data_IF_453306802767
#
_entry.id   IF_453306802767
#
_cell.length_a   1.000
_cell.length_b   1.000
_cell.length_c   1.000
_cell.angle_alpha   90.00
_cell.angle_beta   90.00
_cell.angle_gamma   90.00
#
_symmetry.space_group_name_H-M   'P 1'
#
loop_
_entity.id
_entity.type
_entity.pdbx_description
1 polymer ?
#
# COMPACT_ATOMS: atom_id res chain seq x y z
N UNK A 1 -0.48 -4.31 14.00
CA UNK A 1 -0.28 -3.98 12.16
C UNK A 1 -1.67 -4.35 12.08
N UNK A 2 -2.62 -5.55 12.71
CA UNK A 2 -3.51 -5.90 11.86
C UNK A 2 -4.92 -4.83 12.02
N UNK A 3 -5.13 -4.06 12.91
CA UNK A 3 -5.70 -2.68 13.36
C UNK A 3 -5.73 -1.52 12.17
N UNK A 4 -4.43 -1.33 11.78
CA UNK A 4 -4.49 -0.41 10.99
C UNK A 4 -4.09 -0.56 10.20
N UNK A 5 -3.98 -1.65 9.20
CA UNK A 5 -4.15 -2.25 8.05
C UNK A 5 -5.62 -2.35 7.29
N UNK A 6 -6.42 -2.94 8.63
CA UNK A 6 -8.33 -3.13 8.28
C UNK A 6 -8.72 -1.61 8.25
N UNK A 7 -8.24 -0.61 9.26
CA UNK A 7 -8.52 0.63 8.66
C UNK A 7 -8.30 1.54 7.26
N UNK A 8 -7.17 1.22 6.73
CA UNK A 8 -6.56 1.44 5.68
C UNK A 8 -7.58 0.86 4.20
N UNK A 9 -7.79 -0.41 4.82
CA UNK A 9 -8.25 -1.15 3.82
C UNK A 9 -9.84 -0.75 3.76
N UNK A 10 -10.70 -0.19 4.82
CA UNK A 10 -11.67 0.55 4.84
C UNK A 10 -12.02 1.62 4.36
N UNK A 11 -11.17 2.51 4.31
CA UNK A 11 -10.15 3.97 3.44
C UNK A 11 -10.66 3.66 2.15
N UNK A 12 -10.10 2.98 1.71
CA UNK A 12 -9.59 2.28 0.55
C UNK A 12 -11.12 2.26 -0.42
N UNK A 13 -11.57 1.13 0.23
CA UNK A 13 -13.59 0.50 0.37
C UNK A 13 -14.49 1.58 -0.31
N UNK A 14 -14.01 2.65 0.59
CA UNK A 14 -15.06 3.75 0.39
C UNK A 14 -14.56 4.63 -0.65
N UNK A 15 -14.05 4.35 -1.45
CA UNK A 15 -13.51 5.25 -2.99
C UNK A 15 -14.15 4.48 -4.14
N UNK A 16 -14.01 5.22 -4.88
CA UNK A 16 -14.69 4.32 -6.53
C UNK A 16 -13.66 3.70 -7.49
N UNK A 17 -13.87 3.76 -8.66
CA UNK A 17 -12.88 3.67 -9.07
C UNK A 17 -12.17 4.48 -9.92
N UNK A 18 -13.39 5.44 -10.36
CA UNK A 18 -12.96 7.07 -10.75
C UNK A 18 -11.96 8.00 -10.03
N UNK A 19 -11.93 7.69 -8.39
CA UNK A 19 -11.49 8.50 -7.52
C UNK A 19 -10.12 7.59 -7.22
N UNK A 20 -10.06 6.14 -7.51
CA UNK A 20 -8.79 5.45 -7.05
C UNK A 20 -7.88 5.52 -8.45
N UNK A 21 -8.31 5.46 -9.61
CA UNK A 21 -8.15 4.89 -11.10
C UNK A 21 -7.47 6.18 -11.84
N UNK A 22 -8.17 6.95 -11.66
CA UNK A 22 -7.87 8.55 -12.72
C UNK A 22 -6.78 9.49 -12.38
N UNK A 23 -5.87 9.90 -12.84
CA UNK A 23 -4.35 10.22 -12.50
C UNK A 23 -5.14 11.94 -12.17
N UNK A 24 -4.68 12.98 -11.48
CA UNK A 24 -4.99 14.27 -10.92
C UNK A 24 -6.50 14.26 -10.77
N UNK A 25 -7.04 12.99 -10.38
CA UNK A 25 -8.54 13.14 -9.72
C UNK A 25 -8.73 13.99 -8.32
N UNK A 26 -7.24 13.65 -7.39
CA UNK A 26 -7.18 14.61 -6.17
C UNK A 26 -5.86 15.80 -6.72
N UNK A 27 -6.21 16.79 -6.21
CA UNK A 27 -5.14 17.94 -6.99
C UNK A 27 -3.73 17.76 -6.04
N UNK A 28 -3.37 17.01 -4.98
CA UNK A 28 -2.20 16.60 -4.20
C UNK A 28 -1.51 15.45 -5.02
N UNK A 29 -2.32 14.31 -5.65
CA UNK A 29 -1.65 12.91 -6.44
C UNK A 29 -0.37 13.48 -7.36
N UNK A 30 -0.21 14.73 -7.40
CA UNK A 30 0.63 15.37 -8.62
C UNK A 30 0.82 14.64 -10.05
N UNK A 31 1.17 13.88 -10.28
CA UNK A 31 0.97 13.46 -11.75
C UNK A 31 0.23 11.68 -12.00
N UNK A 32 -0.05 11.19 -10.71
CA UNK A 32 -0.31 9.94 -10.58
C UNK A 32 -1.85 9.63 -10.10
N UNK A 33 -2.29 8.38 -9.79
CA UNK A 33 -3.88 8.45 -9.03
C UNK A 33 -3.65 7.83 -7.41
N UNK A 34 -4.83 7.98 -7.09
CA UNK A 34 -4.66 7.77 -5.50
C UNK A 34 -4.29 6.11 -5.48
N UNK A 35 -4.70 4.92 -5.99
CA UNK A 35 -5.25 4.05 -6.12
C UNK A 35 -3.37 3.88 -5.84
N UNK A 36 -2.17 4.16 -6.84
CA UNK A 36 -1.02 4.35 -6.92
C UNK A 36 -0.13 4.38 -5.80
N UNK A 37 -0.81 6.04 -4.41
CA UNK A 37 -0.15 5.86 -3.58
C UNK A 37 -0.83 4.77 -2.24
N UNK A 38 -2.01 4.63 -2.28
CA UNK A 38 -2.43 3.17 -1.43
C UNK A 38 -1.15 1.93 -2.02
N UNK A 39 -1.13 1.46 -2.86
CA UNK A 39 -0.66 0.24 -3.75
C UNK A 39 1.12 0.73 -2.75
N UNK A 40 1.65 1.74 -3.08
CA UNK A 40 2.93 2.25 -2.36
C UNK A 40 3.14 1.58 -0.96
N UNK A 41 2.29 2.25 -0.44
CA UNK A 41 1.82 2.25 1.47
C UNK A 41 1.41 0.87 1.52
N UNK A 42 0.59 0.23 1.19
CA UNK A 42 0.23 -1.11 1.82
C UNK A 42 1.07 -2.57 0.93
N UNK A 43 0.37 -3.07 -0.05
CA UNK A 43 0.93 -4.05 -1.14
C UNK A 43 2.00 -3.98 -1.04
N UNK A 44 2.61 -3.30 -1.67
CA UNK A 44 4.44 -2.93 -2.31
C UNK A 44 4.93 -3.22 -1.21
N UNK A 45 4.64 -2.48 0.11
CA UNK A 45 5.65 -1.99 1.19
C UNK A 45 5.51 -3.62 1.75
N UNK A 46 4.22 -4.33 2.14
CA UNK A 46 3.91 -5.91 2.94
C UNK A 46 4.76 -6.73 2.41
N UNK A 47 4.97 -6.67 1.08
CA UNK A 47 5.85 -7.45 -0.30
C UNK A 47 7.42 -7.37 0.33
N UNK A 48 8.03 -6.04 0.28
CA UNK A 48 9.21 -5.60 0.90
C UNK A 48 9.81 -6.34 2.15
N UNK A 49 8.46 -5.59 3.44
CA UNK A 49 9.24 -5.67 4.54
C UNK A 49 8.82 -7.75 4.77
N UNK A 50 8.53 -8.48 4.28
CA UNK A 50 7.92 -9.71 4.20
C UNK A 50 9.37 -10.26 3.44
N UNK A 51 9.70 -10.13 2.24
CA UNK A 51 11.34 -9.98 1.70
C UNK A 51 12.11 -10.12 2.69
N UNK A 52 12.39 -8.64 3.30
CA UNK A 52 13.49 -8.88 4.18
C UNK A 52 13.48 -9.69 5.32
N UNK A 53 12.77 -9.41 5.85
CA UNK A 53 12.15 -10.91 7.32
C UNK A 53 12.37 -12.32 6.74
N UNK A 54 12.30 -12.78 5.81
CA UNK A 54 12.78 -13.84 5.16
C UNK A 54 14.32 -13.90 4.93
N UNK A 55 14.99 -12.91 4.15
CA UNK A 55 16.33 -12.96 4.37
C UNK A 55 16.98 -13.29 5.32
N UNK A 56 16.80 -12.31 6.59
CA UNK A 56 17.38 -12.49 7.95
C UNK A 56 16.74 -13.06 8.32
N UNK A 57 15.54 -14.11 8.62
CA UNK A 57 15.57 -15.27 8.88
C UNK A 57 16.36 -16.26 8.48
N UNK A 58 16.65 -16.58 7.13
CA UNK A 58 17.89 -17.32 6.72
C UNK A 58 18.89 -17.58 7.10
N UNK A 59 19.56 -15.85 7.44
CA UNK A 59 21.12 -16.09 8.14
C UNK A 59 20.98 -15.92 9.22
N UNK A 60 20.00 -16.10 10.18
CA UNK A 60 19.93 -16.65 11.88
C UNK A 60 19.70 -17.48 11.73
N UNK A 61 19.36 -18.48 11.26
CA UNK A 61 19.14 -19.42 11.23
C UNK A 61 20.53 -20.58 10.90
N UNK A 62 21.39 -19.82 10.38
CA UNK A 62 22.90 -20.56 9.52
C UNK A 62 23.64 -20.17 11.10
#
# INVERSE_FOLDING_TARGET
>A
MAASHQHVLGIIKGFSNDELFTKKHFGWTGTTSLGSYFVSATSSHYEWAAKKTRTYARILAR
#
